data_IF_577798831686
#
_entry.id   IF_577798831686
#
_cell.length_a   1.000
_cell.length_b   1.000
_cell.length_c   1.000
_cell.angle_alpha   90.00
_cell.angle_beta   90.00
_cell.angle_gamma   90.00
#
_symmetry.space_group_name_H-M   'P 1'
#
loop_
_entity.id
_entity.type
_entity.pdbx_description
1 polymer ?
#
# COMPACT_ATOMS: atom_id res chain seq x y z
N UNK A 1 9.38 -14.98 -3.26
CA UNK A 1 7.73 -14.73 -3.39
C UNK A 1 7.29 -13.86 -3.01
N UNK A 2 6.27 -12.97 -3.81
CA UNK A 2 5.74 -12.10 -4.02
C UNK A 2 4.42 -12.27 -3.97
N UNK A 3 3.56 -11.56 -2.64
CA UNK A 3 2.23 -11.75 -3.09
C UNK A 3 1.42 -10.89 -3.51
N UNK A 4 0.65 -11.64 -4.39
CA UNK A 4 0.15 -10.97 -5.58
C UNK A 4 -1.16 -10.65 -5.53
N UNK A 5 -2.16 -8.86 -4.72
CA UNK A 5 -3.30 -8.91 -4.21
C UNK A 5 -3.93 -8.65 -5.43
N UNK A 6 -3.99 -8.64 -6.53
CA UNK A 6 -4.31 -7.57 -7.95
C UNK A 6 -5.74 -8.22 -7.80
N UNK A 7 -5.84 -9.75 -7.35
CA UNK A 7 -7.45 -10.33 -8.30
C UNK A 7 -7.88 -10.33 -6.89
N UNK A 8 -7.96 -9.78 -5.64
CA UNK A 8 -8.75 -9.91 -4.51
C UNK A 8 -10.41 -9.27 -4.85
N UNK A 9 -11.20 -9.75 -4.66
CA UNK A 9 -12.40 -9.22 -4.53
C UNK A 9 -13.21 -8.30 -3.02
N UNK A 10 -12.29 -8.46 -1.80
CA UNK A 10 -12.47 -7.96 -1.13
C UNK A 10 -12.05 -6.62 -1.08
N UNK A 11 -12.95 -5.43 -0.92
CA UNK A 11 -12.30 -4.08 -1.50
C UNK A 11 -11.56 -3.42 -0.72
N UNK A 12 -10.62 -3.75 0.78
CA UNK A 12 -10.17 -3.13 1.34
C UNK A 12 -8.53 -3.80 1.01
N UNK A 13 -8.70 -4.93 0.73
CA UNK A 13 -7.24 -5.57 0.04
C UNK A 13 -7.19 -5.40 -1.24
N UNK A 14 -8.37 -4.79 -2.68
CA UNK A 14 -8.49 -4.19 -3.30
C UNK A 14 -7.20 -2.78 -3.34
N UNK A 15 -7.80 -2.00 -2.46
CA UNK A 15 -7.57 -0.47 -2.22
C UNK A 15 -5.65 -0.80 -1.68
N UNK A 16 -5.89 -2.05 -1.20
CA UNK A 16 -4.40 -1.64 -0.47
C UNK A 16 -3.29 -2.47 -1.85
N UNK A 17 -3.84 -3.22 -2.29
CA UNK A 17 -3.10 -3.84 -3.87
C UNK A 17 -2.63 -2.77 -4.64
N UNK A 18 -3.65 -1.46 -4.76
CA UNK A 18 -3.04 -0.51 -6.07
C UNK A 18 -2.18 0.34 -4.58
N UNK A 19 -2.39 0.59 -3.35
CA UNK A 19 -1.32 1.37 -2.88
C UNK A 19 0.19 0.90 -3.02
N UNK A 20 0.11 -0.78 -2.62
CA UNK A 20 1.56 -1.15 -2.21
C UNK A 20 1.83 -1.04 -4.54
N UNK A 21 1.27 -1.36 -5.19
CA UNK A 21 1.61 -0.96 -6.48
C UNK A 21 2.42 0.65 -7.14
N UNK A 22 1.72 1.41 -6.59
CA UNK A 22 2.07 2.71 -6.22
C UNK A 22 3.36 2.94 -5.99
N UNK A 23 3.60 2.89 -4.35
CA UNK A 23 4.53 2.32 -3.44
C UNK A 23 6.03 2.00 -4.19
N UNK A 24 5.84 0.48 -4.92
CA UNK A 24 6.24 0.11 -5.79
C UNK A 24 7.24 0.49 -6.74
N UNK A 25 6.27 1.78 -7.98
CA UNK A 25 6.60 2.05 -8.91
C UNK A 25 7.60 3.26 -8.13
N UNK A 26 6.91 3.85 -6.67
CA UNK A 26 8.30 5.02 -6.77
C UNK A 26 9.18 5.01 -5.87
N UNK A 27 9.66 3.19 -5.45
CA UNK A 27 10.95 3.01 -5.82
C UNK A 27 12.04 2.93 -6.33
N UNK A 28 12.95 3.92 -6.15
CA UNK A 28 13.49 4.39 -7.25
C UNK A 28 14.73 3.16 -7.51
N UNK A 29 15.13 2.56 -6.43
CA UNK A 29 16.16 1.12 -6.67
C UNK A 29 15.38 0.25 -6.90
N UNK A 30 15.71 -0.66 -7.97
CA UNK A 30 14.88 -1.97 -8.21
C UNK A 30 15.68 -3.17 -7.29
N UNK A 31 15.18 -3.75 -6.62
CA UNK A 31 15.54 -4.94 -5.61
C UNK A 31 15.84 -4.35 -4.02
N UNK A 32 15.01 -3.14 -3.89
CA UNK A 32 14.19 -2.84 -2.65
C UNK A 32 13.10 -3.40 -1.96
N UNK A 33 13.83 -4.27 -0.87
CA UNK A 33 12.66 -5.09 -0.14
C UNK A 33 11.52 -4.07 0.57
N UNK A 34 9.74 -4.74 0.11
CA UNK A 34 9.07 -4.51 0.77
C UNK A 34 8.33 -5.43 1.56
N UNK A 35 7.57 -5.22 2.97
CA UNK A 35 6.72 -6.13 2.86
C UNK A 35 5.44 -5.19 3.57
N UNK A 36 4.39 -5.91 3.20
CA UNK A 36 3.57 -5.32 3.64
C UNK A 36 3.09 -5.89 5.45
N UNK A 37 2.75 -4.96 6.32
CA UNK A 37 2.87 -5.24 7.78
C UNK A 37 1.11 -5.02 8.18
N UNK A 38 1.29 -5.18 9.78
CA UNK A 38 0.68 -4.25 10.49
C UNK A 38 -1.43 -5.38 10.52
N UNK A 39 -2.05 -3.66 10.51
CA UNK A 39 -3.09 -4.32 10.26
C UNK A 39 -4.06 -4.67 8.79
N UNK A 40 -3.08 -4.09 7.74
CA UNK A 40 -3.68 -4.58 6.48
C UNK A 40 -3.13 -6.43 6.26
N UNK A 41 -1.71 -6.89 6.93
CA UNK A 41 -1.13 -7.65 7.11
C UNK A 41 -2.06 -8.78 7.75
N UNK A 42 -2.84 -8.23 8.41
CA UNK A 42 -3.69 -9.30 9.51
C UNK A 42 -5.01 -9.27 8.50
N UNK A 43 -5.50 -8.42 7.95
CA UNK A 43 -6.52 -8.61 7.00
C UNK A 43 -6.74 -9.27 5.88
N UNK A 44 -5.12 -8.83 5.09
CA UNK A 44 -4.85 -10.41 4.16
C UNK A 44 -5.13 -11.66 4.79
N UNK A 45 -4.29 -11.91 5.70
CA UNK A 45 -4.29 -13.09 6.31
C UNK A 45 -5.78 -13.65 6.57
N UNK A 46 -6.50 -13.06 7.68
CA UNK A 46 -7.73 -13.03 7.84
C UNK A 46 -8.97 -13.99 6.55
N UNK A 47 -8.93 -12.79 5.30
CA UNK A 47 -9.61 -12.76 4.40
C UNK A 47 -9.10 -14.44 3.79
N UNK A 48 -8.24 -14.46 3.41
CA UNK A 48 -6.91 -15.40 2.58
C UNK A 48 -7.30 -17.12 3.46
N UNK A 49 -7.57 -16.50 4.41
CA UNK A 49 -7.67 -18.33 5.60
C UNK A 49 -9.12 -18.77 5.86
N UNK A 50 -9.50 -17.49 6.06
CA UNK A 50 -11.44 -17.81 6.65
C UNK A 50 -12.24 -17.36 5.74
N UNK A 51 -11.82 -16.45 4.50
CA UNK A 51 -12.99 -15.72 3.75
C UNK A 51 -13.67 -14.64 4.63
N UNK A 52 -13.36 -14.23 5.37
CA UNK A 52 -13.87 -13.30 5.89
C UNK A 52 -13.11 -11.76 6.52
N UNK A 53 -13.31 -10.96 6.68
CA UNK A 53 -12.05 -9.64 6.86
C UNK A 53 -12.57 -9.38 8.60
N UNK A 54 -11.72 -9.35 9.30
CA UNK A 54 -11.73 -8.91 10.68
C UNK A 54 -12.75 -7.54 11.32
N UNK A 55 -13.54 -7.73 12.04
CA UNK A 55 -14.23 -6.82 12.90
C UNK A 55 -13.63 -5.85 13.08
N UNK A 56 -12.69 -5.28 13.64
CA UNK A 56 -11.52 -4.28 13.56
C UNK A 56 -11.11 -3.95 12.49
N UNK A 57 -11.22 -3.08 11.64
CA UNK A 57 -10.29 -2.96 10.36
C UNK A 57 -10.04 -1.35 10.19
N UNK A 58 -8.50 -0.67 9.82
CA UNK A 58 -7.86 0.67 9.50
C UNK A 58 -7.95 1.40 8.29
N UNK A 59 -8.17 2.42 8.17
CA UNK A 59 -8.06 2.82 6.18
C UNK A 59 -6.82 2.77 6.07
N UNK A 60 -5.74 2.70 6.76
CA UNK A 60 -4.72 3.27 6.19
C UNK A 60 -4.06 1.72 5.85
N UNK A 61 -2.55 1.82 5.13
CA UNK A 61 -1.72 0.42 4.49
C UNK A 61 -0.89 0.79 5.30
N UNK A 62 -0.14 -0.33 5.57
CA UNK A 62 1.10 -0.25 6.80
C UNK A 62 1.71 -0.85 5.79
N UNK A 63 3.65 -0.33 5.42
CA UNK A 63 4.53 -0.82 4.69
C UNK A 63 5.48 -0.76 5.45
N UNK A 64 6.48 -2.25 5.36
CA UNK A 64 8.08 -1.85 5.50
C UNK A 64 8.39 -2.00 4.55
N UNK A 65 9.76 -1.50 4.87
CA UNK A 65 10.89 -0.79 3.67
C UNK A 65 12.11 -0.81 3.69
N UNK A 66 12.96 -1.98 3.12
CA UNK A 66 14.45 -2.25 3.99
C UNK A 66 15.44 -0.85 3.32
N UNK A 67 15.61 0.29 4.10
CA UNK A 67 16.70 0.55 4.17
C UNK A 67 18.13 0.39 4.12
N UNK A 68 19.14 -0.27 3.35
CA UNK A 68 20.56 -0.21 3.21
C UNK A 68 21.42 0.76 4.96
N UNK A 69 20.79 1.89 4.62
CA UNK A 69 21.50 2.93 5.77
C UNK A 69 20.89 3.92 5.94
N UNK A 70 20.58 5.16 6.55
CA UNK A 70 19.98 6.29 7.15
C UNK A 70 20.20 7.59 5.93
N UNK A 71 21.77 7.19 5.46
CA UNK A 71 21.23 8.37 3.99
C UNK A 71 20.87 7.57 2.54
N UNK A 72 20.73 6.53 2.53
CA UNK A 72 19.37 5.81 1.57
C UNK A 72 18.29 6.00 2.09
N UNK A 73 17.62 6.48 3.59
CA UNK A 73 15.99 7.09 3.79
C UNK A 73 16.72 8.46 2.95
N UNK A 74 17.16 9.08 3.22
CA UNK A 74 16.84 10.88 2.91
C UNK A 74 16.09 11.35 1.97
N UNK A 75 15.19 10.75 0.83
CA UNK A 75 14.80 10.76 -0.06
C UNK A 75 13.38 10.41 0.16
N UNK A 76 13.36 9.44 1.23
CA UNK A 76 11.96 9.02 1.66
C UNK A 76 11.37 10.01 2.71
N UNK A 77 12.21 10.54 2.90
CA UNK A 77 11.72 12.06 3.88
C UNK A 77 10.73 13.28 3.27
N UNK A 78 11.14 13.33 1.69
CA UNK A 78 10.63 14.36 0.89
C UNK A 78 9.30 13.67 0.66
N UNK A 79 9.39 12.51 0.08
CA UNK A 79 7.87 11.49 0.13
C UNK A 79 7.09 11.78 1.25
N UNK A 80 7.51 11.49 2.28
CA UNK A 80 6.59 11.23 3.58
C UNK A 80 5.80 12.39 3.88
N UNK A 81 6.78 14.14 3.74
CA UNK A 81 5.83 15.42 4.08
C UNK A 81 4.71 16.05 3.40
N UNK A 82 4.42 15.33 2.44
CA UNK A 82 3.06 15.73 2.03
C UNK A 82 3.17 16.97 0.86
N UNK A 83 4.55 16.71 0.28
CA UNK A 83 4.72 18.42 -0.41
C UNK A 83 4.56 17.82 -2.10
N UNK A 84 4.40 16.76 -2.19
CA UNK A 84 4.29 16.50 -3.67
C UNK A 84 2.74 15.61 -3.82
N UNK A 85 1.91 16.04 -3.18
CA UNK A 85 0.70 14.61 -3.75
C UNK A 85 0.39 15.54 -5.01
N UNK A 86 0.35 14.39 -5.82
CA UNK A 86 -0.05 14.10 -7.42
C UNK A 86 -1.58 14.44 -7.40
N UNK A 87 -2.02 15.90 -7.91
CA UNK A 87 -3.09 16.11 -7.65
C UNK A 87 -3.96 14.85 -9.33
N UNK A 88 -4.36 14.14 -9.03
CA UNK A 88 -4.79 13.78 -10.28
C UNK A 88 -6.39 13.80 -9.65
N UNK A 89 -7.01 14.99 -10.90
CA UNK A 89 -8.62 15.32 -10.69
C UNK A 89 -9.07 14.22 -10.81
N UNK A 90 -9.78 13.20 -9.73
CA UNK A 90 -10.68 12.11 -10.05
C UNK A 90 -11.89 13.00 -11.02
N UNK A 91 -11.81 12.33 -12.01
CA UNK A 91 -13.44 13.20 -12.93
C UNK A 91 -14.41 13.16 -12.17
N UNK A 92 -14.95 13.96 -11.98
CA UNK A 92 -16.28 13.91 -10.95
C UNK A 92 -17.27 13.48 -12.27
N UNK A 93 -18.02 12.34 -12.03
CA UNK A 93 -19.50 11.90 -12.37
C UNK A 93 -20.49 12.43 -12.22
N UNK A 94 -20.75 13.56 -12.89
CA UNK A 94 -21.82 14.28 -12.57
C UNK A 94 -23.43 13.40 -13.37
N UNK A 95 -23.88 12.82 -12.10
CA UNK A 95 -25.23 12.89 -12.78
C UNK A 95 -26.20 12.65 -11.89
N UNK A 96 -27.36 13.15 -11.82
CA UNK A 96 -28.60 12.93 -12.69
C UNK A 96 -28.87 13.23 -13.86
#
# INVERSE_FOLDING_TARGET
MTIDLSSSTEPRIAVASHVIAEVQAAIASPGTALMVIGATARDILSVGVTGEPPSRATADVDIAIAVPSWAAYAPWRRVSTGSDAVSTPIASRASP
#
